data_IF_151532082182
#
_entry.id   IF_151532082182
#
_cell.length_a   1.000
_cell.length_b   1.000
_cell.length_c   1.000
_cell.angle_alpha   90.00
_cell.angle_beta   90.00
_cell.angle_gamma   90.00
#
_symmetry.space_group_name_H-M   'P 1'
#
loop_
_entity.id
_entity.type
_entity.pdbx_description
1 polymer ?
#
# COMPACT_ATOMS: atom_id res chain seq x y z
N UNK A 1 -8.94 -22.45 2.81
CA UNK A 1 -7.15 -22.55 2.91
C UNK A 1 -6.79 -21.26 1.45
N UNK A 2 -7.13 -21.73 1.08
CA UNK A 2 -6.06 -20.46 -0.50
C UNK A 2 -6.35 -18.75 0.19
N UNK A 3 -7.27 -18.39 0.83
CA UNK A 3 -7.12 -17.28 0.92
C UNK A 3 -5.90 -17.15 1.73
N UNK A 4 -5.51 -17.76 3.24
CA UNK A 4 -4.59 -18.03 3.86
C UNK A 4 -3.49 -18.12 3.08
N UNK A 5 -2.76 -18.65 1.87
CA UNK A 5 -2.15 -18.94 1.22
C UNK A 5 -1.85 -17.54 0.50
N UNK A 6 -2.64 -17.26 -0.01
CA UNK A 6 -2.51 -15.53 -1.05
C UNK A 6 -2.13 -14.84 0.07
N UNK A 7 -2.58 -14.60 1.51
CA UNK A 7 -2.40 -13.11 1.95
C UNK A 7 -0.64 -13.57 2.64
N UNK A 8 -0.72 -14.84 2.49
CA UNK A 8 1.13 -15.39 2.87
C UNK A 8 2.29 -14.90 2.10
N UNK A 9 1.79 -15.45 0.59
CA UNK A 9 2.51 -14.64 -0.41
C UNK A 9 3.12 -13.42 -0.54
N UNK A 10 1.30 -12.80 -0.58
CA UNK A 10 1.71 -11.52 -0.25
C UNK A 10 2.49 -10.68 0.65
N UNK A 11 2.08 -10.86 1.75
CA UNK A 11 2.82 -10.18 3.29
C UNK A 11 4.01 -10.90 2.98
N UNK A 12 4.89 -11.76 2.66
CA UNK A 12 6.30 -12.26 2.39
C UNK A 12 7.03 -11.38 1.15
N UNK A 13 6.24 -11.19 -0.22
CA UNK A 13 6.57 -10.44 -1.07
C UNK A 13 6.61 -8.86 -0.19
N UNK A 14 5.65 -8.39 0.12
CA UNK A 14 5.52 -6.86 0.47
C UNK A 14 6.88 -6.67 1.68
N UNK A 15 6.01 -8.08 3.14
CA UNK A 15 6.56 -7.34 4.24
C UNK A 15 8.62 -7.75 4.07
N UNK A 16 8.78 -8.95 3.39
CA UNK A 16 10.26 -9.70 3.20
C UNK A 16 10.81 -9.01 2.04
N UNK A 17 9.85 -9.44 0.75
CA UNK A 17 10.98 -9.41 -0.30
C UNK A 17 11.49 -7.83 -1.00
N UNK A 18 10.54 -6.66 -0.13
CA UNK A 18 10.45 -5.35 -1.02
C UNK A 18 11.81 -5.09 0.11
N UNK A 19 11.80 -5.18 1.26
CA UNK A 19 13.00 -4.52 2.62
C UNK A 19 14.25 -5.52 1.49
N UNK A 20 14.29 -6.62 1.24
CA UNK A 20 15.65 -7.14 1.04
C UNK A 20 15.97 -6.26 -0.18
N UNK A 21 15.16 -5.78 -1.47
CA UNK A 21 15.73 -5.28 -2.23
C UNK A 21 16.21 -3.70 -2.32
N UNK A 22 15.67 -3.41 -1.15
CA UNK A 22 15.87 -1.98 -0.92
C UNK A 22 17.22 -1.43 -0.09
N UNK A 23 17.28 -2.44 0.77
CA UNK A 23 18.32 -2.29 1.95
C UNK A 23 19.73 -2.54 1.06
N UNK A 24 20.01 -1.77 0.58
CA UNK A 24 21.43 -1.50 -0.09
C UNK A 24 21.98 -0.06 -0.40
N UNK A 25 23.14 0.02 -1.13
CA UNK A 25 23.67 1.20 -0.76
C UNK A 25 23.44 2.14 -1.90
N UNK A 26 22.38 1.83 -3.05
CA UNK A 26 21.18 2.83 -3.73
C UNK A 26 20.16 3.61 -3.05
N UNK A 27 20.02 2.76 -2.13
CA UNK A 27 18.38 3.27 -1.73
C UNK A 27 18.90 3.55 -0.20
N UNK A 28 18.62 2.87 0.69
CA UNK A 28 18.67 3.14 2.24
C UNK A 28 20.22 3.48 2.95
N UNK A 29 20.87 3.32 2.25
CA UNK A 29 22.69 3.57 2.65
C UNK A 29 23.03 4.40 1.51
N UNK A 30 22.14 4.97 0.52
CA UNK A 30 22.43 6.08 -0.33
C UNK A 30 23.18 7.45 0.38
N UNK A 31 24.47 7.62 0.29
CA UNK A 31 25.61 8.71 0.96
C UNK A 31 24.45 10.17 -0.14
N UNK A 32 24.14 10.05 -0.95
CA UNK A 32 23.61 11.58 -1.98
C UNK A 32 22.34 11.89 -1.45
N UNK A 33 21.73 10.87 -0.89
CA UNK A 33 20.24 11.16 -0.11
C UNK A 33 19.78 12.02 0.78
N UNK A 34 19.34 12.96 0.99
CA UNK A 34 19.12 13.62 1.97
C UNK A 34 17.82 13.01 3.06
N UNK A 35 18.58 13.48 4.36
CA UNK A 35 18.06 12.54 5.31
C UNK A 35 16.94 12.29 5.68
N UNK A 36 15.95 13.38 5.06
CA UNK A 36 14.28 13.03 5.27
C UNK A 36 13.87 11.95 4.10
N UNK A 37 14.88 11.43 2.69
CA UNK A 37 14.39 10.52 2.05
C UNK A 37 14.67 9.54 2.69
N UNK A 38 15.89 9.15 3.36
CA UNK A 38 16.27 7.74 3.69
C UNK A 38 15.45 8.05 4.77
N UNK A 39 14.96 8.64 5.87
CA UNK A 39 13.91 8.32 7.21
C UNK A 39 12.44 7.79 6.27
N UNK A 40 12.32 8.55 5.18
CA UNK A 40 10.67 7.90 4.52
C UNK A 40 11.12 6.63 4.11
N UNK A 41 12.16 6.37 3.26
CA UNK A 41 11.98 4.94 2.89
C UNK A 41 12.49 3.72 4.22
N UNK A 42 13.17 3.95 5.16
CA UNK A 42 13.15 3.56 6.16
C UNK A 42 11.87 2.99 7.18
N UNK A 43 11.37 4.27 7.33
CA UNK A 43 10.18 4.16 7.47
C UNK A 43 9.06 3.79 6.78
N UNK A 44 9.21 3.69 5.78
CA UNK A 44 8.16 3.17 4.70
C UNK A 44 8.23 1.61 4.79
N UNK A 45 9.64 1.02 4.57
CA UNK A 45 9.94 -0.19 4.98
C UNK A 45 9.50 -0.99 5.99
N UNK A 46 9.86 -0.10 7.12
CA UNK A 46 9.42 -0.86 8.30
C UNK A 46 7.97 -0.92 8.76
N UNK A 47 6.85 0.17 8.45
CA UNK A 47 5.56 -0.02 8.45
C UNK A 47 5.18 -0.93 7.63
N UNK A 48 5.37 -0.83 6.70
CA UNK A 48 4.80 -1.99 5.13
C UNK A 48 5.42 -3.41 5.87
N UNK A 49 6.91 -3.90 6.59
CA UNK A 49 6.97 -4.60 7.36
C UNK A 49 6.09 -5.23 8.47
N UNK A 50 5.66 -4.18 9.61
CA UNK A 50 5.16 -4.09 10.46
C UNK A 50 3.53 -5.05 10.07
N UNK A 51 3.14 -4.12 9.19
CA UNK A 51 1.41 -4.53 8.56
C UNK A 51 1.64 -6.09 7.97
N UNK A 52 2.32 -6.46 6.97
CA UNK A 52 2.17 -7.78 6.60
C UNK A 52 2.30 -8.61 7.76
N UNK A 53 3.11 -8.23 9.02
CA UNK A 53 3.33 -9.42 10.31
C UNK A 53 2.02 -9.39 10.99
N UNK A 54 1.28 -8.18 10.64
CA UNK A 54 0.02 -7.73 11.28
C UNK A 54 -0.92 -8.93 10.55
N UNK A 55 -1.07 -9.03 9.55
CA UNK A 55 -1.69 -9.32 8.39
C UNK A 55 -1.70 -11.01 8.36
N UNK A 56 -0.62 -11.26 8.54
CA UNK A 56 -0.16 -12.87 8.89
C UNK A 56 -0.93 -13.35 10.05
N UNK A 57 -0.72 -12.28 11.69
CA UNK A 57 -0.95 -12.94 12.54
C UNK A 57 -2.72 -12.57 12.61
N UNK A 58 -3.39 -12.10 12.08
CA UNK A 58 -4.97 -12.02 12.01
C UNK A 58 -5.23 -12.94 11.38
N UNK A 59 -4.39 -13.68 9.75
CA UNK A 59 -5.07 -14.21 9.08
C UNK A 59 -5.03 -15.90 9.88
N UNK A 60 -3.40 -16.40 10.41
CA UNK A 60 -3.11 -17.58 11.06
C UNK A 60 -3.88 -17.79 12.77
N UNK A 61 -3.76 -16.27 13.30
CA UNK A 61 -3.51 -16.71 14.67
C UNK A 61 -5.26 -16.29 15.37
N UNK A 62 -5.87 -15.77 14.28
CA UNK A 62 -7.16 -15.20 14.72
C UNK A 62 -8.22 -15.68 13.40
N UNK A 63 -7.65 -16.31 12.32
CA UNK A 63 -8.41 -16.53 11.93
C UNK A 63 -9.25 -15.13 10.78
N UNK A 64 -8.72 -14.24 10.92
CA UNK A 64 -10.05 -13.20 10.67
C UNK A 64 -9.47 -12.74 9.48
N UNK A 65 -10.30 -13.48 8.52
CA UNK A 65 -9.54 -13.22 6.77
C UNK A 65 -9.95 -12.09 6.28
N UNK A 66 -11.72 -11.87 6.98
CA UNK A 66 -12.41 -11.01 6.07
C UNK A 66 -11.83 -9.70 6.46
N UNK A 67 -11.13 -9.27 7.82
CA UNK A 67 -10.97 -8.08 8.50
C UNK A 67 -9.61 -7.68 7.63
N UNK A 68 -8.66 -8.83 7.47
CA UNK A 68 -7.42 -8.64 6.62
C UNK A 68 -7.57 -8.04 5.08
N UNK A 69 -8.68 -8.71 4.47
CA UNK A 69 -9.30 -8.41 2.93
C UNK A 69 -9.83 -7.00 3.42
N UNK A 70 -10.59 -6.79 4.14
CA UNK A 70 -11.10 -4.89 4.29
C UNK A 70 -10.02 -4.37 4.36
N UNK A 71 -8.89 -4.48 5.09
CA UNK A 71 -7.77 -3.46 5.43
C UNK A 71 -6.84 -3.42 3.91
N UNK A 72 -6.98 -4.48 3.24
CA UNK A 72 -5.77 -4.31 1.98
C UNK A 72 -7.08 -3.67 0.85
N UNK A 73 -8.37 -3.77 0.42
CA UNK A 73 -9.21 -3.26 -0.64
C UNK A 73 -8.88 -1.70 -0.08
N UNK A 74 -9.19 -1.74 1.33
CA UNK A 74 -9.15 0.31 1.66
C UNK A 74 -7.84 0.72 1.50
N UNK A 75 -6.67 0.24 1.36
CA UNK A 75 -5.50 0.64 0.48
C UNK A 75 -5.44 1.20 -0.64
N UNK A 76 -6.01 0.21 -1.32
CA UNK A 76 -5.93 -0.07 -3.00
C UNK A 76 -6.96 1.64 -3.40
N UNK A 77 -8.15 1.13 -2.90
CA UNK A 77 -8.87 2.27 -2.87
C UNK A 77 -8.26 3.80 -2.97
N UNK A 78 -7.36 3.96 -1.58
CA UNK A 78 -6.61 4.86 -1.36
C UNK A 78 -5.68 5.40 -2.41
N UNK A 79 -5.07 4.37 -3.32
CA UNK A 79 -4.06 4.11 -4.14
C UNK A 79 -4.70 4.56 -4.99
N UNK A 80 -6.27 4.08 -5.75
CA UNK A 80 -7.08 4.79 -6.51
C UNK A 80 -7.50 6.22 -6.75
N UNK A 81 -7.31 6.57 -5.11
CA UNK A 81 -7.46 8.12 -5.20
C UNK A 81 -6.77 8.97 -5.74
N UNK A 82 -5.69 9.07 -5.54
CA UNK A 82 -4.23 9.96 -5.72
C UNK A 82 -3.99 9.74 -7.46
N UNK A 83 -5.20 9.31 -7.99
CA UNK A 83 -5.13 9.85 -9.74
C UNK A 83 -6.52 10.38 -9.63
N UNK A 84 -5.84 11.72 -9.61
CA UNK A 84 -6.60 13.36 -9.93
C UNK A 84 -7.26 12.62 -11.50
N UNK A 85 -7.89 11.93 -11.96
CA UNK A 85 -8.65 11.71 -12.96
C UNK A 85 -8.87 13.46 -13.89
N UNK A 86 -8.14 13.91 -14.39
CA UNK A 86 -8.96 15.42 -15.81
C UNK A 86 -10.61 15.16 -15.34
N UNK A 87 -11.30 16.09 -14.88
CA UNK A 87 -12.04 16.68 -16.10
C UNK A 87 -13.63 16.15 -15.64
N UNK A 88 -14.46 16.49 -14.52
CA UNK A 88 -15.46 16.76 -14.54
C UNK A 88 -15.86 18.53 -14.52
N UNK A 89 -15.95 18.83 -15.61
CA UNK A 89 -15.89 20.26 -15.42
C UNK A 89 -18.00 19.84 -15.29
N UNK A 90 -18.46 21.46 -14.45
CA UNK A 90 -19.55 21.35 -14.08
C UNK A 90 -20.46 22.46 -15.15
N UNK A 91 -21.02 21.88 -15.77
CA UNK A 91 -22.33 22.73 -16.44
C UNK A 91 -22.43 23.46 -17.53
N UNK A 92 -23.36 22.65 -18.91
CA UNK A 92 -24.83 23.86 -18.74
C UNK A 92 -25.80 23.12 -18.90
N UNK A 93 -26.73 23.24 -18.12
CA UNK A 93 -28.50 23.04 -19.15
C UNK A 93 -28.53 23.33 -20.17
N UNK A 94 -29.16 23.41 -21.26
CA UNK A 94 -29.18 23.85 -22.51
C UNK A 94 -31.14 24.78 -21.97
N UNK A 95 -30.87 26.03 -22.10
CA UNK A 95 -31.89 27.12 -22.11
C UNK A 95 -32.86 27.05 -23.10
N UNK A 96 -34.19 26.40 -23.08
CA UNK A 96 -34.84 26.02 -23.85
C UNK A 96 -35.35 27.68 -24.37
N UNK A 97 -35.17 28.27 -25.18
CA UNK A 97 -35.72 29.33 -25.82
C UNK A 97 -37.35 29.21 -26.50
N UNK A 98 -37.60 30.54 -26.15
CA UNK A 98 -39.04 30.63 -26.26
C UNK A 98 -39.02 30.94 -28.18
#
# INVERSE_FOLDING_TARGET
MLAKLIITFGALLYGLGVPLLEINQTHVFNPQWEPHMRLHEVWQLATNSALALLALWLAWARNNISFVAGAVSSRLDAVAVHSPGCGEVPRRAPRRSR
#
